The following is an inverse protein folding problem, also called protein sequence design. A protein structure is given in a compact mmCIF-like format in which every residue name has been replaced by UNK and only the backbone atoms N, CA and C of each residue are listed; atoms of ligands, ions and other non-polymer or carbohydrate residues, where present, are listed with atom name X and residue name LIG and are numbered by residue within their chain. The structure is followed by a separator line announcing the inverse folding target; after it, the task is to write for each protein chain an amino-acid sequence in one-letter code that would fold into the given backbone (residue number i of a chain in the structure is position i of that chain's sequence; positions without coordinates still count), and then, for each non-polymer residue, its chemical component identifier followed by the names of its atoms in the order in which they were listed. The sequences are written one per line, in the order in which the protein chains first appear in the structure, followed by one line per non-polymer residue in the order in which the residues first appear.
data_IF_275122074770
#
_entry.id   IF_275122074770
#
_cell.length_a   1.000
_cell.length_b   1.000
_cell.length_c   1.000
_cell.angle_alpha   90.00
_cell.angle_beta   90.00
_cell.angle_gamma   90.00
#
_symmetry.space_group_name_H-M   'P 1'
#
loop_
_entity.id
_entity.type
_entity.pdbx_description
1 polymer ?
#
# COMPACT_ATOMS: atom_id res chain seq x y z
N UNK A 1 -6.19 32.03 -2.48
CA UNK A 1 -5.43 31.52 -4.04
C UNK A 1 -6.30 30.62 -4.43
N UNK A 2 -6.52 30.68 -5.77
CA UNK A 2 -7.20 29.38 -6.08
C UNK A 2 -6.13 28.10 -6.30
N UNK A 3 -6.57 26.88 -5.91
CA UNK A 3 -5.74 25.68 -6.66
C UNK A 3 -6.23 25.59 -8.19
N UNK A 4 -5.51 26.26 -9.32
CA UNK A 4 -5.81 26.11 -10.48
C UNK A 4 -5.34 25.95 -11.20
N UNK A 5 -3.43 25.36 -10.69
CA UNK A 5 -2.99 25.00 -11.91
C UNK A 5 -2.13 23.34 -11.69
N UNK A 6 -3.35 22.19 -10.77
CA UNK A 6 -3.00 20.53 -10.79
C UNK A 6 -2.60 20.47 -12.54
N UNK A 7 -1.66 19.81 -12.34
CA UNK A 7 -1.19 19.02 -13.47
C UNK A 7 -1.67 17.61 -13.63
N UNK A 8 -2.40 17.35 -15.04
CA UNK A 8 -3.13 16.34 -15.06
C UNK A 8 -2.44 15.25 -15.21
N UNK A 9 -2.54 13.68 -14.61
CA UNK A 9 -1.73 12.44 -15.59
C UNK A 9 -2.47 12.08 -17.38
N UNK A 10 -1.90 12.59 -17.84
CA UNK A 10 -2.88 12.66 -19.22
C UNK A 10 -2.99 10.93 -19.96
N UNK A 11 -3.43 10.73 -20.73
CA UNK A 11 -3.63 9.40 -21.82
C UNK A 11 -2.62 9.48 -22.61
N UNK A 12 -1.53 10.66 -23.16
CA UNK A 12 -0.50 10.86 -23.27
C UNK A 12 0.71 10.44 -22.76
N UNK A 13 0.71 10.77 -21.04
CA UNK A 13 1.53 10.74 -20.24
C UNK A 13 1.92 8.89 -20.27
N UNK A 14 0.78 8.16 -20.12
CA UNK A 14 0.22 7.17 -20.04
C UNK A 14 1.05 6.36 -21.21
N UNK A 15 1.00 6.88 -22.38
CA UNK A 15 1.23 5.78 -23.60
C UNK A 15 2.70 6.10 -23.50
N UNK A 16 3.06 7.53 -23.29
CA UNK A 16 4.87 7.59 -23.18
C UNK A 16 5.70 6.49 -22.12
N UNK A 17 4.78 6.05 -21.66
CA UNK A 17 4.95 5.15 -20.61
C UNK A 17 5.95 5.62 -18.95
N UNK A 18 5.25 7.58 -18.32
CA UNK A 18 5.80 7.75 -17.66
C UNK A 18 5.59 6.50 -16.23
N UNK A 19 6.52 6.80 -15.46
CA UNK A 19 6.84 5.74 -14.00
C UNK A 19 6.02 6.41 -13.10
N UNK A 20 5.33 5.89 -12.24
CA UNK A 20 4.46 6.15 -10.77
C UNK A 20 4.65 5.81 -10.18
N UNK A 21 5.51 6.87 -9.19
CA UNK A 21 5.86 6.31 -7.82
C UNK A 21 4.77 6.45 -6.79
N UNK A 22 4.79 5.43 -6.28
CA UNK A 22 3.65 5.31 -5.46
C UNK A 22 4.39 5.34 -3.82
N UNK A 23 4.11 5.69 -2.37
CA UNK A 23 4.73 5.27 -1.03
C UNK A 23 4.43 3.80 -1.03
N UNK A 24 5.21 2.75 -0.24
CA UNK A 24 5.05 1.43 0.36
C UNK A 24 4.32 1.72 1.58
N UNK A 25 3.15 0.86 1.87
CA UNK A 25 3.08 0.38 3.19
C UNK A 25 2.80 -0.72 3.65
N UNK A 26 1.97 -1.73 2.49
CA UNK A 26 2.31 -3.38 3.06
C UNK A 26 2.80 -3.98 1.96
N UNK A 27 3.76 -4.08 1.98
CA UNK A 27 4.66 -5.19 1.14
C UNK A 27 4.51 -5.81 0.40
N UNK A 28 3.68 -7.11 0.84
CA UNK A 28 3.16 -7.89 0.30
C UNK A 28 2.04 -7.63 -0.72
N UNK A 29 0.86 -6.93 -0.44
CA UNK A 29 0.39 -6.63 -1.04
C UNK A 29 0.61 -5.11 -2.06
N UNK A 30 0.94 -4.74 -1.47
CA UNK A 30 1.75 -3.51 -2.88
C UNK A 30 2.53 -3.84 -3.61
N UNK A 31 3.11 -5.11 -3.46
CA UNK A 31 3.79 -5.43 -4.86
C UNK A 31 2.96 -6.67 -5.60
N UNK A 32 1.55 -6.98 -4.94
CA UNK A 32 0.39 -7.50 -5.72
C UNK A 32 0.06 -6.38 -6.57
N UNK A 33 -0.59 -5.21 -5.87
CA UNK A 33 -1.38 -3.72 -6.86
C UNK A 33 -0.11 -3.02 -7.70
N UNK A 34 1.14 -3.22 -7.32
CA UNK A 34 2.40 -3.08 -9.00
C UNK A 34 2.26 -3.74 -10.10
N UNK A 35 1.93 -5.31 -9.78
CA UNK A 35 1.63 -5.99 -10.66
C UNK A 35 0.28 -6.06 -11.46
N UNK A 36 -0.85 -5.97 -10.37
CA UNK A 36 -2.24 -5.47 -11.25
C UNK A 36 -2.04 -4.51 -11.58
N UNK A 37 -1.44 -2.97 -11.77
CA UNK A 37 -1.25 -1.87 -12.47
C UNK A 37 -0.50 -1.79 -13.22
N UNK A 38 0.67 -3.00 -13.69
CA UNK A 38 1.41 -3.08 -14.53
C UNK A 38 0.56 -3.99 -15.68
N UNK A 39 -0.37 -4.84 -15.73
CA UNK A 39 -1.71 -5.36 -16.27
C UNK A 39 -2.39 -4.70 -17.04
N UNK A 40 -2.54 -3.41 -16.61
CA UNK A 40 -3.86 -2.00 -17.35
C UNK A 40 -2.78 -1.43 -17.44
N UNK A 41 -1.40 -1.62 -18.12
CA UNK A 41 -0.60 -0.73 -18.73
C UNK A 41 -0.29 0.44 -18.54
N UNK A 42 0.08 0.69 -16.29
CA UNK A 42 0.52 1.81 -15.95
C UNK A 42 1.55 0.99 -15.70
N UNK A 43 2.72 1.61 -15.35
CA UNK A 43 4.50 1.88 -14.82
C UNK A 43 4.73 2.39 -13.62
N UNK A 44 3.50 1.26 -12.04
CA UNK A 44 3.89 1.63 -10.99
C UNK A 44 4.84 1.40 -10.49
N UNK A 45 6.10 2.17 -10.15
CA UNK A 45 7.25 1.01 -8.87
C UNK A 45 7.00 1.86 -8.13
N UNK A 46 6.79 0.61 -6.71
CA UNK A 46 6.37 0.92 -4.50
C UNK A 46 7.67 1.31 -4.53
N UNK A 47 8.08 2.51 -4.23
CA UNK A 47 9.02 2.94 -3.32
C UNK A 47 9.24 2.06 -2.00
N UNK A 48 10.91 1.74 -2.10
CA UNK A 48 11.40 0.91 -1.27
C UNK A 48 12.34 1.40 -0.07
N UNK A 49 12.53 2.49 -0.27
CA UNK A 49 13.15 3.52 0.53
C UNK A 49 12.88 3.57 2.01
N UNK A 50 13.91 3.36 2.84
CA UNK A 50 14.07 3.32 4.08
C UNK A 50 14.95 4.32 4.90
N UNK A 51 14.56 4.49 6.14
CA UNK A 51 15.64 5.22 7.18
C UNK A 51 15.18 6.61 7.33
N UNK A 52 16.18 7.05 8.36
CA UNK A 52 15.98 8.47 8.64
C UNK A 52 15.66 9.64 7.53
N UNK A 53 16.29 9.45 6.61
CA UNK A 53 16.68 10.39 5.61
C UNK A 53 14.91 10.91 5.15
N UNK A 54 14.55 10.00 5.49
CA UNK A 54 12.70 9.93 4.71
C UNK A 54 12.35 11.01 5.79
N UNK A 55 12.34 10.35 6.89
CA UNK A 55 12.01 12.05 8.00
C UNK A 55 12.84 13.25 7.72
N UNK A 56 14.02 13.13 7.42
CA UNK A 56 14.97 14.70 7.55
C UNK A 56 14.04 15.32 6.24
N UNK A 57 13.74 14.31 5.23
CA UNK A 57 13.24 14.87 3.57
C UNK A 57 11.84 15.07 3.78
N UNK A 58 10.70 14.78 4.26
CA UNK A 58 9.53 14.68 5.14
C UNK A 58 9.56 16.33 5.75
N UNK A 59 10.30 16.44 6.64
CA UNK A 59 10.03 17.39 7.98
C UNK A 59 10.62 19.46 6.80
N UNK A 60 11.51 18.93 5.57
CA UNK A 60 11.48 19.91 4.71
C UNK A 60 10.56 20.27 4.53
N UNK A 61 8.96 20.13 3.87
CA UNK A 61 8.24 20.43 3.39
C UNK A 61 6.78 19.90 4.50
N UNK A 62 7.20 19.18 5.33
CA UNK A 62 5.04 18.81 6.01
C UNK A 62 6.11 19.34 7.52
N UNK A 63 4.86 20.57 7.84
CA UNK A 63 4.99 20.68 9.33
C UNK A 63 4.91 19.55 10.39
N UNK A 64 5.43 19.66 11.30
CA UNK A 64 6.26 18.79 12.35
C UNK A 64 4.81 18.43 13.04
N UNK A 65 3.36 18.96 13.11
CA UNK A 65 2.10 19.08 13.55
C UNK A 65 1.60 18.38 12.77
N UNK A 66 2.03 18.15 12.08
CA UNK A 66 0.96 17.18 10.95
C UNK A 66 1.30 15.31 11.34
N UNK A 67 0.34 14.84 11.10
CA UNK A 67 0.51 13.63 11.36
C UNK A 67 1.29 12.51 10.76
N UNK A 68 1.95 11.74 11.47
CA UNK A 68 3.38 11.14 11.17
C UNK A 68 3.39 10.33 9.94
N UNK A 69 2.33 9.35 9.52
CA UNK A 69 2.17 9.09 8.43
C UNK A 69 2.46 10.34 6.69
N UNK A 70 1.63 10.98 7.30
CA UNK A 70 2.21 12.08 5.89
C UNK A 70 3.47 12.28 5.80
N UNK A 71 4.15 12.68 6.55
CA UNK A 71 5.49 13.17 7.05
C UNK A 71 6.13 12.31 6.28
N UNK A 72 6.03 10.67 6.22
CA UNK A 72 6.67 9.84 5.93
C UNK A 72 6.25 9.27 4.46
N UNK A 73 5.18 9.57 4.01
CA UNK A 73 4.59 9.76 2.64
C UNK A 73 5.29 10.39 1.72
N UNK A 74 5.42 11.43 1.76
CA UNK A 74 5.50 12.71 1.32
C UNK A 74 6.65 12.61 1.66
N UNK A 75 7.71 12.50 2.67
CA UNK A 75 9.13 12.57 2.36
C UNK A 75 9.70 11.09 1.58
N UNK A 76 9.06 10.49 1.55
CA UNK A 76 9.73 9.02 0.78
C UNK A 76 9.56 9.09 -0.65
N UNK A 77 8.60 10.22 -1.08
CA UNK A 77 8.05 10.55 -2.75
C UNK A 77 9.17 11.73 -2.81
N UNK A 78 9.66 12.76 -1.98
CA UNK A 78 10.37 13.27 -2.62
C UNK A 78 12.18 12.85 -2.56
N UNK A 79 12.40 12.23 -0.89
CA UNK A 79 13.53 11.26 -1.25
C UNK A 79 13.84 11.24 -2.86
N UNK A 80 12.72 10.18 -3.20
CA UNK A 80 12.94 9.49 -4.51
C UNK A 80 12.99 10.26 -5.54
N UNK A 81 12.39 11.59 -5.69
CA UNK A 81 12.63 12.44 -6.89
C UNK A 81 13.65 13.14 -6.83
N UNK A 82 14.77 13.15 -5.86
CA UNK A 82 16.07 13.56 -5.19
C UNK A 82 17.04 12.59 -5.77
N UNK A 83 16.78 11.75 -5.26
CA UNK A 83 17.81 10.32 -6.01
C UNK A 83 18.17 10.50 -7.07
N UNK A 84 18.20 11.20 -8.07
CA UNK A 84 18.55 11.40 -9.40
C UNK A 84 18.41 9.88 -10.12
N UNK A 85 17.56 8.92 -9.81
CA UNK A 85 16.96 7.59 -10.19
C UNK A 85 16.31 7.72 -11.40
N UNK A 86 15.50 8.57 -11.48
CA UNK A 86 14.27 9.10 -12.07
C UNK A 86 14.01 10.05 -12.91
N UNK A 87 13.87 9.74 -14.21
CA UNK A 87 13.46 11.60 -15.45
C UNK A 87 12.06 11.85 -14.60
N UNK A 88 12.43 12.95 -13.90
CA UNK A 88 11.61 13.78 -13.49
C UNK A 88 10.17 14.32 -14.38
N UNK A 89 10.70 14.56 -16.17
CA UNK A 89 9.83 14.83 -16.34
C UNK A 89 9.14 13.78 -17.33
N UNK A 90 9.12 12.37 -17.02
CA UNK A 90 8.41 11.36 -17.42
C UNK A 90 7.95 10.62 -16.05
N UNK A 91 8.01 11.01 -14.77
CA UNK A 91 7.16 10.61 -13.55
C UNK A 91 6.51 11.32 -12.93
N UNK A 92 5.35 10.55 -12.84
CA UNK A 92 4.09 11.13 -11.74
C UNK A 92 4.37 10.24 -10.30
N UNK A 93 3.41 11.04 -9.84
CA UNK A 93 3.02 9.98 -8.07
C UNK A 93 1.65 9.92 -7.99
N UNK A 94 1.45 8.73 -7.35
CA UNK A 94 0.42 8.09 -6.88
C UNK A 94 -0.06 8.43 -5.37
N UNK A 95 -1.42 9.14 -5.11
CA UNK A 95 -1.55 8.72 -3.18
C UNK A 95 -3.04 8.62 -3.06
N UNK A 96 -3.00 7.51 -2.06
CA UNK A 96 -4.43 7.61 -1.84
C UNK A 96 -5.13 8.48 -1.07
N UNK A 97 -6.42 8.72 -1.93
CA UNK A 97 -7.38 10.50 -1.06
C UNK A 97 -8.45 9.48 -0.67
N UNK A 98 -8.71 9.27 0.72
CA UNK A 98 -10.08 9.08 1.49
C UNK A 98 -11.16 9.30 1.61
N UNK A 99 -10.93 11.03 1.56
CA UNK A 99 -12.49 11.46 1.31
C UNK A 99 -13.49 11.85 2.23
N UNK A 100 -12.55 11.19 3.77
CA UNK A 100 -13.53 11.49 5.24
C UNK A 100 -12.69 12.35 6.11
N UNK A 101 -12.96 11.99 7.33
CA UNK A 101 -12.57 13.12 8.49
C UNK A 101 -10.96 12.79 8.74
N UNK A 102 -10.14 11.84 7.98
CA UNK A 102 -8.56 11.48 8.36
C UNK A 102 -8.02 12.71 7.70
N UNK A 103 -6.99 12.83 8.07
CA UNK A 103 -6.07 14.02 7.54
C UNK A 103 -5.43 13.11 6.47
N UNK A 104 -5.68 12.17 6.11
CA UNK A 104 -5.20 11.40 4.76
C UNK A 104 -5.89 11.67 3.70
N UNK A 105 -6.76 12.25 4.00
CA UNK A 105 -7.69 13.41 2.71
C UNK A 105 -6.86 14.32 1.87
N UNK A 106 -6.40 14.60 2.91
CA UNK A 106 -5.38 16.29 2.69
C UNK A 106 -4.25 16.10 1.94
N UNK A 107 -3.14 14.37 2.50
CA UNK A 107 -1.92 14.61 2.00
C UNK A 107 -1.70 14.81 0.78
N UNK A 108 -2.68 14.64 -0.45
CA UNK A 108 -2.60 14.99 -2.50
C UNK A 108 -1.91 16.55 -1.82
N UNK A 109 -2.84 17.25 -1.00
CA UNK A 109 -2.75 18.66 -0.96
C UNK A 109 -1.21 18.80 -0.53
N UNK A 110 -0.89 18.66 0.76
CA UNK A 110 0.58 18.34 1.09
C UNK A 110 1.38 18.18 0.28
N UNK A 111 1.37 17.18 -0.58
CA UNK A 111 2.10 16.64 -1.43
C UNK A 111 2.59 17.65 -2.77
N UNK A 112 1.32 18.44 -2.87
CA UNK A 112 1.74 19.36 -4.47
C UNK A 112 1.98 20.56 -3.89
N UNK A 113 1.90 20.86 -2.70
CA UNK A 113 2.96 22.03 -1.78
C UNK A 113 4.08 21.61 -1.64
N UNK A 114 4.64 20.62 -1.54
CA UNK A 114 5.81 20.37 -1.18
C UNK A 114 6.81 20.03 -3.16
N UNK A 115 5.79 19.47 -3.67
CA UNK A 115 6.28 19.58 -4.84
C UNK A 115 6.19 21.03 -5.70
N UNK A 116 5.57 22.08 -4.99
CA UNK A 116 5.67 23.77 -5.35
C UNK A 116 6.60 24.31 -4.69
N UNK A 117 6.72 23.95 -3.54
CA UNK A 117 7.88 24.24 -2.74
C UNK A 117 9.54 24.35 -3.61
N UNK A 118 9.26 23.14 -4.17
CA UNK A 118 10.75 22.56 -4.77
C UNK A 118 11.01 22.53 -5.97
N UNK A 119 10.11 23.42 -6.97
CA UNK A 119 10.13 23.80 -8.35
C UNK A 119 9.45 22.72 -9.23
N UNK A 120 8.53 21.62 -8.79
CA UNK A 120 8.87 20.22 -8.95
C UNK A 120 6.98 20.67 -9.42
N UNK A 121 6.46 21.44 -9.95
CA UNK A 121 4.71 21.76 -9.84
C UNK A 121 4.67 20.71 -11.07
N UNK A 122 5.61 20.93 -11.80
CA UNK A 122 4.74 19.90 -13.34
C UNK A 122 4.92 18.82 -13.21
N UNK A 123 5.07 18.10 -12.02
CA UNK A 123 4.98 16.32 -11.90
C UNK A 123 3.34 16.54 -11.59
N UNK A 124 2.91 15.20 -12.11
CA UNK A 124 1.24 15.04 -11.72
C UNK A 124 1.58 14.29 -10.96
N UNK A 125 0.41 14.61 -10.03
CA UNK A 125 -0.39 13.53 -8.81
C UNK A 125 -1.61 13.17 -8.90
N UNK A 126 -1.53 11.84 -9.07
CA UNK A 126 -2.85 11.16 -9.15
C UNK A 126 -3.14 10.62 -7.90
N UNK A 127 -4.50 11.26 -7.63
CA UNK A 127 -5.55 11.01 -6.52
C UNK A 127 -6.14 9.20 -6.65
N UNK A 128 -5.58 8.74 -6.26
CA UNK A 128 -6.48 7.06 -5.96
C UNK A 128 -8.15 7.39 -5.15
N UNK A 129 -8.89 7.67 -5.69
CA UNK A 129 -9.93 7.72 -4.57
C UNK A 129 -10.93 7.09 -5.78
N UNK A 130 -12.09 6.67 -4.82
CA UNK A 130 -13.52 6.25 -4.80
C UNK A 130 -14.29 6.97 -5.18
N UNK A 131 -14.14 8.06 -4.59
CA UNK A 131 -16.00 9.32 -4.30
C UNK A 131 -15.41 10.10 -5.63
N UNK A 132 -14.57 9.61 -6.35
CA UNK A 132 -14.69 10.74 -7.76
C UNK A 132 -14.36 12.18 -7.52
N UNK A 133 -13.21 12.73 -6.32
CA UNK A 133 -13.33 13.51 -5.84
C UNK A 133 -12.23 14.45 -6.82
N UNK A 134 -10.82 13.42 -7.68
CA UNK A 134 -10.51 14.24 -8.82
C UNK A 134 -10.72 13.06 -9.66
N UNK A 135 -10.17 13.32 -11.40
CA UNK A 135 -10.12 13.04 -12.18
C UNK A 135 -8.90 12.75 -13.11
N UNK A 136 -8.29 11.97 -13.24
CA UNK A 136 -7.41 11.92 -14.56
C UNK A 136 -7.68 11.21 -15.70
N UNK A 137 -7.45 12.11 -16.48
CA UNK A 137 -7.54 11.12 -17.99
C UNK A 137 -6.91 9.92 -18.39
N UNK A 138 -5.66 9.97 -18.22
CA UNK A 138 -4.72 9.06 -17.97
C UNK A 138 -4.52 7.91 -17.08
N UNK A 139 -5.19 7.97 -15.79
CA UNK A 139 -5.84 7.09 -14.70
C UNK A 139 -7.25 6.92 -14.58
N UNK A 140 -7.68 5.49 -15.22
CA UNK A 140 -9.05 5.20 -14.52
C UNK A 140 -8.89 4.00 -13.43
N UNK A 141 -9.93 4.53 -12.82
CA UNK A 141 -10.21 2.85 -11.47
C UNK A 141 -11.38 2.18 -12.43
N UNK A 142 -11.21 0.83 -13.51
CA UNK A 142 -12.12 -0.27 -13.83
C UNK A 142 -12.64 -0.58 -12.92
N UNK A 143 -14.71 -0.98 -13.22
CA UNK A 143 -14.54 -2.36 -12.46
C UNK A 143 -13.84 -3.72 -12.62
N UNK A 144 -13.50 -4.12 -13.56
CA UNK A 144 -12.60 -5.01 -13.22
C UNK A 144 -11.26 -4.83 -12.59
N UNK A 145 -10.80 -3.93 -12.77
CA UNK A 145 -9.64 -3.75 -11.84
C UNK A 145 -10.14 -3.35 -10.30
N UNK A 146 -11.13 -3.31 -9.68
CA UNK A 146 -11.54 -2.71 -8.18
C UNK A 146 -11.98 -4.53 -8.29
N UNK A 147 -12.69 -4.98 -8.49
CA UNK A 147 -13.00 -6.33 -8.41
C UNK A 147 -11.46 -6.98 -8.13
N UNK A 148 -10.53 -7.05 -8.99
CA UNK A 148 -8.93 -7.55 -8.79
C UNK A 148 -8.20 -7.19 -7.64
N UNK A 149 -8.64 -5.97 -7.50
CA UNK A 149 -7.93 -4.71 -6.27
C UNK A 149 -8.36 -5.81 -4.74
N UNK A 150 -9.71 -6.16 -4.62
CA UNK A 150 -10.54 -6.76 -3.61
C UNK A 150 -9.80 -8.47 -3.87
N UNK A 151 -9.78 -9.16 -4.69
CA UNK A 151 -8.68 -10.11 -4.63
C UNK A 151 -6.93 -9.90 -4.56
N UNK A 152 -6.34 -8.91 -4.36
CA UNK A 152 -5.18 -8.39 -3.96
C UNK A 152 -5.11 -8.34 -2.31
N UNK A 153 -6.22 -8.11 -2.03
CA UNK A 153 -6.34 -7.17 -0.71
C UNK A 153 -6.01 -8.95 0.12
N UNK A 154 -7.46 -9.65 -0.58
CA UNK A 154 -7.69 -11.09 0.47
C UNK A 154 -6.40 -11.84 0.25
N UNK A 155 -5.49 -11.79 -0.83
CA UNK A 155 -4.81 -12.77 -1.14
C UNK A 155 -3.40 -12.27 0.00
N UNK A 156 -2.88 -10.97 -0.04
CA UNK A 156 -2.15 -10.14 0.26
C UNK A 156 -2.25 -10.28 2.10
N UNK A 157 -3.30 -10.44 2.48
CA UNK A 157 -3.87 -10.59 3.90
C UNK A 157 -3.47 -12.37 4.29
N UNK A 158 -4.24 -13.03 3.35
CA UNK A 158 -3.75 -14.22 3.80
C UNK A 158 -2.06 -15.12 3.57
N UNK A 159 -1.36 -14.00 2.48
CA UNK A 159 0.00 -14.73 2.32
C UNK A 159 0.97 -13.88 3.57
N UNK A 160 0.19 -12.84 3.90
CA UNK A 160 1.22 -11.91 4.96
C UNK A 160 0.82 -12.79 6.60
N UNK A 161 -0.47 -13.08 7.08
CA UNK A 161 -0.71 -14.00 7.63
C UNK A 161 0.01 -14.83 8.02
N UNK A 162 0.18 -16.04 6.89
CA UNK A 162 0.64 -17.34 6.71
C UNK A 162 2.19 -17.33 6.92
N UNK A 163 3.09 -15.91 6.09
CA UNK A 163 4.49 -15.76 6.53
C UNK A 163 4.64 -15.57 7.72
N UNK A 164 3.83 -14.81 8.18
CA UNK A 164 4.59 -14.36 9.94
C UNK A 164 3.85 -15.50 10.66
N UNK A 165 3.14 -16.08 10.96
CA UNK A 165 3.25 -17.75 11.21
C UNK A 165 3.69 -18.65 10.83
N UNK A 166 4.36 -18.66 9.85
CA UNK A 166 5.13 -19.98 9.64
C UNK A 166 7.03 -19.81 9.53
N UNK A 167 7.25 -18.31 9.72
CA UNK A 167 8.70 -18.18 9.55
C UNK A 167 9.46 -18.09 10.97
N UNK A 168 8.71 -18.06 12.66
CA UNK A 168 9.62 -18.20 13.07
C UNK A 168 9.73 -19.80 13.55
N UNK A 169 9.34 -20.26 12.87
CA UNK A 169 9.19 -22.07 13.09
C UNK A 169 9.59 -22.64 11.56
N UNK A 170 10.32 -22.30 10.77
CA UNK A 170 10.82 -23.02 9.70
C UNK A 170 11.57 -23.54 10.07
N UNK A 171 12.18 -24.94 9.38
CA UNK A 171 13.52 -25.43 9.86
C UNK A 171 14.84 -24.95 8.70
N UNK A 172 13.77 -24.79 7.28
CA UNK A 172 14.37 -24.14 6.00
C UNK A 172 14.63 -22.99 6.54
N UNK A 173 15.01 -21.90 6.45
CA UNK A 173 15.33 -20.66 6.56
C UNK A 173 15.20 -19.50 5.55
N UNK A 174 13.82 -18.91 5.16
CA UNK A 174 13.06 -18.46 3.83
C UNK A 174 12.20 -19.32 2.83
N UNK A 175 12.02 -20.57 3.85
CA UNK A 175 10.81 -21.44 3.44
C UNK A 175 9.62 -20.83 2.77
N UNK A 176 9.15 -19.89 3.91
CA UNK A 176 7.65 -19.10 4.09
C UNK A 176 8.09 -18.17 3.07
N UNK A 177 9.21 -17.49 2.68
CA UNK A 177 9.28 -16.37 1.75
C UNK A 177 9.43 -16.50 0.59
N UNK A 178 9.84 -18.09 0.01
CA UNK A 178 9.81 -18.66 -0.98
C UNK A 178 8.31 -18.59 -1.61
N UNK A 179 8.02 -19.07 -0.37
CA UNK A 179 6.00 -19.44 -0.98
C UNK A 179 5.39 -18.12 -1.22
N UNK A 180 5.55 -16.67 -0.52
CA UNK A 180 5.28 -15.85 -0.81
C UNK A 180 5.71 -15.36 -1.87
N UNK A 181 6.85 -15.39 -2.92
CA UNK A 181 7.10 -14.95 -3.73
C UNK A 181 6.86 -15.82 -4.71
N UNK A 182 6.51 -17.01 -4.91
CA UNK A 182 6.31 -18.22 -5.85
C UNK A 182 4.72 -17.63 -5.90
N UNK A 183 3.67 -17.52 -5.13
CA UNK A 183 2.41 -17.87 -4.87
C UNK A 183 2.35 -15.61 -5.56
N UNK A 184 3.03 -15.10 -5.42
CA UNK A 184 2.51 -13.77 -5.99
C UNK A 184 2.83 -13.68 -7.12
N UNK A 185 3.77 -14.71 -7.85
CA UNK A 185 3.77 -14.76 -9.63
C UNK A 185 2.78 -15.44 -10.18
N UNK A 186 2.53 -16.58 -8.97
CA UNK A 186 1.50 -17.20 -9.90
C UNK A 186 -0.19 -16.48 -9.88
N UNK A 187 -0.41 -15.67 -9.20
CA UNK A 187 -1.60 -15.01 -8.85
C UNK A 187 -1.40 -13.82 -9.58
N UNK A 188 -0.32 -13.13 -9.90
CA UNK A 188 0.27 -12.26 -11.30
C UNK A 188 0.02 -13.44 -12.37
N UNK A 189 0.37 -14.13 -12.85
CA UNK A 189 -0.10 -14.91 -14.09
C UNK A 189 -1.69 -15.43 -14.61
N UNK A 190 -2.36 -15.13 -13.22
CA UNK A 190 -3.58 -15.89 -13.51
C UNK A 190 -4.02 -14.48 -13.29
N UNK A 191 -4.32 -13.44 -12.75
CA UNK A 191 -5.18 -11.72 -12.93
C UNK A 191 -4.47 -11.32 -14.58
N UNK A 192 -2.99 -11.67 -15.02
CA UNK A 192 -2.74 -11.33 -16.31
C UNK A 192 -3.90 -11.66 -17.50
N UNK A 193 -4.83 -13.52 -16.99
CA UNK A 193 -5.04 -13.84 -17.63
C UNK A 193 -6.75 -14.06 -17.30
N UNK A 194 -7.03 -12.78 -16.67
CA UNK A 194 -8.77 -12.67 -16.57
C UNK A 194 -9.14 -13.60 -15.43
N UNK A 195 -8.65 -14.32 -14.53
CA UNK A 195 -8.16 -15.79 -13.41
C UNK A 195 -8.02 -15.39 -12.02
N UNK A 196 -8.48 -16.09 -11.27
CA UNK A 196 -8.30 -15.75 -9.98
C UNK A 196 -8.73 -14.97 -8.77
N UNK A 197 -9.88 -14.32 -9.75
CA UNK A 197 -10.55 -12.91 -8.56
C UNK A 197 -11.77 -13.07 -8.43
N UNK A 198 -12.89 -14.04 -9.15
CA UNK A 198 -14.05 -14.23 -8.49
C UNK A 198 -14.02 -15.03 -7.31
N UNK A 199 -15.41 -14.98 -6.82
CA UNK A 199 -15.41 -15.70 -5.40
C UNK A 199 -15.20 -16.91 -5.45
N UNK A 200 -15.65 -17.83 -6.43
CA UNK A 200 -15.56 -19.26 -6.73
C UNK A 200 -14.71 -19.87 -7.11
N UNK A 201 -13.34 -18.63 -7.66
CA UNK A 201 -12.03 -19.39 -7.58
C UNK A 201 -11.51 -18.95 -6.75
N UNK A 202 -11.45 -18.52 -5.74
CA UNK A 202 -10.68 -17.66 -4.68
C UNK A 202 -11.50 -18.71 -3.15
N UNK A 203 -12.43 -19.31 -3.76
CA UNK A 203 -12.92 -20.61 -2.54
C UNK A 203 -12.08 -21.66 -2.93
N UNK A 204 -10.72 -21.54 -4.07
CA UNK A 204 -10.35 -23.08 -4.44
C UNK A 204 -8.68 -21.94 -4.24
N UNK A 205 -8.25 -21.20 -4.79
CA UNK A 205 -6.98 -20.80 -4.49
C UNK A 205 -6.81 -20.57 -2.74
N UNK A 206 -7.19 -20.21 -2.15
CA UNK A 206 -7.20 -19.73 -0.64
C UNK A 206 -6.55 -20.78 -0.19
N UNK A 207 -7.20 -21.87 -0.03
CA UNK A 207 -7.09 -23.30 0.54
C UNK A 207 -5.93 -23.78 0.26
N UNK A 208 -5.53 -23.77 -1.69
CA UNK A 208 -4.35 -24.44 -1.64
C UNK A 208 -3.28 -23.25 -1.30
N UNK A 209 -3.23 -21.82 -0.84
CA UNK A 209 -2.00 -21.10 -0.45
C UNK A 209 -1.90 -21.91 0.66
N UNK A 210 -3.09 -22.27 1.53
CA UNK A 210 -2.72 -22.19 3.18
C UNK A 210 -2.41 -23.69 3.01
N UNK A 211 -2.73 -24.77 2.24
CA UNK A 211 -2.11 -26.13 2.67
C UNK A 211 -0.54 -26.07 2.45
N UNK A 212 -0.23 -25.19 1.37
CA UNK A 212 1.16 -25.13 0.56
C UNK A 212 2.23 -24.37 1.84
N UNK A 213 1.34 -23.29 2.49
CA UNK A 213 1.99 -23.14 3.93
C UNK A 213 1.99 -24.11 4.73
N UNK A 214 1.36 -24.81 5.19
CA UNK A 214 0.82 -26.05 5.86
C UNK A 214 2.31 -27.13 5.95
N UNK A 215 2.25 -27.35 4.51
CA UNK A 215 3.28 -28.30 3.98
C UNK A 215 4.84 -27.94 4.36
N UNK A 216 4.92 -26.23 4.59
CA UNK A 216 6.42 -26.08 5.37
C UNK A 216 7.12 -26.94 6.27
N UNK A 217 8.02 -27.67 6.20
CA UNK A 217 8.72 -28.34 7.69
C UNK A 217 9.60 -27.12 8.74
N UNK A 218 8.35 -27.54 9.91
CA UNK A 218 8.22 -26.25 11.20
C UNK A 218 8.77 -27.24 12.20
N UNK A 219 9.56 -25.96 13.28
CA UNK A 219 10.18 -26.94 14.57
C UNK A 219 8.99 -27.29 15.85
N UNK A 220 8.63 -27.89 16.32
CA UNK A 220 7.55 -28.05 17.36
C UNK A 220 7.46 -27.30 18.64
N UNK A 221 8.82 -26.01 18.30
CA UNK A 221 8.98 -25.18 19.77
C UNK A 221 7.22 -23.83 19.53
N UNK A 222 7.00 -23.94 20.62
CA UNK A 222 6.39 -22.98 20.93
C UNK A 222 7.10 -21.52 21.42
N UNK A 223 6.74 -20.25 20.10
CA UNK A 223 7.05 -19.43 20.61
C UNK A 223 6.13 -18.04 21.35
N UNK A 224 6.87 -17.13 21.40
CA UNK A 224 5.80 -15.95 22.30
C UNK A 224 4.83 -15.09 20.76
N UNK A 225 3.52 -15.20 21.14
CA UNK A 225 2.62 -14.32 20.37
C UNK A 225 2.67 -13.15 20.25
N UNK A 226 3.04 -12.11 19.54
CA UNK A 226 2.46 -11.08 19.65
C UNK A 226 1.53 -10.13 18.53
N UNK A 227 0.80 -9.43 19.16
CA UNK A 227 -0.13 -9.34 18.21
C UNK A 227 0.04 -7.06 17.90
N UNK A 228 0.21 -6.87 16.68
CA UNK A 228 0.41 -5.47 16.11
C UNK A 228 -0.83 -5.12 15.99
N UNK A 229 -0.67 -3.79 16.35
CA UNK A 229 -2.07 -3.15 16.47
C UNK A 229 -1.78 -1.58 16.06
N UNK A 230 -2.77 -1.07 15.60
CA UNK A 230 -2.69 0.82 15.66
C UNK A 230 -2.73 1.03 14.49
N UNK A 231 -2.55 2.52 14.40
CA UNK A 231 -3.21 3.47 13.18
C UNK A 231 -2.55 2.38 11.75
N UNK A 232 -3.37 2.52 10.49
CA UNK A 232 -3.26 1.25 9.77
C UNK A 232 -1.58 1.67 9.03
N UNK A 233 -1.36 3.04 8.74
CA UNK A 233 -0.01 2.83 8.00
C UNK A 233 0.82 2.29 8.85
N UNK A 234 1.30 3.03 10.20
CA UNK A 234 2.49 2.39 11.29
C UNK A 234 2.11 0.79 11.50
N UNK A 235 0.81 0.19 11.55
CA UNK A 235 0.66 -0.80 11.78
C UNK A 235 1.58 -1.89 10.37
N UNK A 236 1.27 -1.57 9.56
CA UNK A 236 1.85 -2.39 8.31
C UNK A 236 2.84 -1.72 7.39
N UNK A 237 3.25 -0.49 7.34
CA UNK A 237 4.59 -0.15 7.06
C UNK A 237 6.01 -0.12 8.21
N UNK A 238 6.57 -0.82 7.09
CA UNK A 238 8.14 -0.87 7.58
C UNK A 238 8.77 0.39 8.32
N UNK A 239 8.53 1.34 7.42
CA UNK A 239 9.39 2.87 7.42
C UNK A 239 8.52 3.53 8.70
N UNK A 240 6.89 3.10 8.83
CA UNK A 240 5.86 3.45 9.62
C UNK A 240 6.41 3.29 11.22
N UNK A 241 7.00 1.86 11.40
CA UNK A 241 7.32 1.13 12.68
C UNK A 241 8.53 0.90 12.96
N UNK A 242 9.34 1.47 12.08
CA UNK A 242 10.60 1.31 12.38
C UNK A 242 11.27 -0.91 11.74
N UNK A 243 10.67 -1.20 11.07
CA UNK A 243 11.12 -2.92 10.89
C UNK A 243 10.23 -3.93 11.68
N UNK A 244 9.57 -3.20 12.30
CA UNK A 244 9.08 -4.05 13.78
C UNK A 244 8.66 -5.17 13.50
N UNK A 245 8.48 -6.18 12.58
CA UNK A 245 7.93 -7.57 12.04
C UNK A 245 9.37 -7.85 12.20
N UNK A 246 10.35 -7.81 11.60
CA UNK A 246 11.81 -7.88 11.32
C UNK A 246 12.11 -8.25 12.64
N UNK A 247 11.99 -6.93 13.66
CA UNK A 247 12.39 -6.69 14.90
C UNK A 247 12.04 -7.84 15.93
N UNK A 248 10.68 -8.16 15.89
CA UNK A 248 9.96 -9.21 16.52
C UNK A 248 10.05 -10.79 16.43
N UNK A 249 10.58 -11.14 15.02
CA UNK A 249 11.02 -12.31 14.01
C UNK A 249 12.92 -12.47 14.97
N UNK A 250 13.03 -11.28 14.96
CA UNK A 250 15.00 -11.53 15.82
C UNK A 250 14.64 -11.64 17.12
N UNK A 251 13.47 -11.68 17.72
CA UNK A 251 13.22 -11.75 18.62
C UNK A 251 13.24 -13.06 19.05
N UNK A 252 12.72 -14.04 17.92
CA UNK A 252 12.18 -15.31 18.04
C UNK A 252 10.66 -15.40 18.58
N UNK A 253 10.15 -14.18 17.88
CA UNK A 253 8.49 -14.22 18.12
C UNK A 253 7.71 -14.38 17.24
N UNK A 254 6.31 -14.89 17.52
CA UNK A 254 5.46 -15.02 16.00
C UNK A 254 4.56 -14.20 16.18
N UNK A 255 4.86 -13.49 14.81
CA UNK A 255 3.64 -12.16 15.00
C UNK A 255 2.70 -12.02 13.95
N UNK A 256 1.45 -11.26 14.78
CA UNK A 256 0.26 -11.50 14.41
C UNK A 256 -0.22 -9.96 13.51
N UNK A 257 -0.37 -9.62 12.34
CA UNK A 257 -0.95 -8.34 12.07
C UNK A 257 -2.48 -8.66 11.17
N UNK A 258 -3.24 -7.97 11.91
CA UNK A 258 -5.00 -8.19 11.47
C UNK A 258 -4.93 -8.18 10.11
N UNK A 259 -5.65 -8.60 9.22
CA UNK A 259 -5.50 -8.32 7.56
C UNK A 259 -5.83 -7.22 7.30
N UNK A 260 -5.77 -6.20 6.27
CA UNK A 260 -5.74 -4.57 5.59
C UNK A 260 -7.06 -4.83 5.24
N UNK A 261 -7.87 -5.89 4.57
CA UNK A 261 -9.03 -6.11 4.22
C UNK A 261 -10.61 -6.05 5.41
N UNK A 262 -9.73 -6.30 6.34
CA UNK A 262 -10.66 -6.53 7.49
C UNK A 262 -11.18 -4.69 8.15
N UNK A 263 -10.19 -4.32 7.99
CA UNK A 263 -9.94 -2.53 8.29
C UNK A 263 -10.89 -2.10 7.98
N UNK A 264 -10.81 -2.05 6.21
CA UNK A 264 -12.13 -1.53 5.77
C UNK A 264 -13.25 -1.19 5.99
N UNK A 265 -14.22 -2.63 6.67
CA UNK A 265 -15.72 -2.44 7.06
C UNK A 265 -15.42 -1.45 8.28
N UNK A 266 -14.56 -2.10 9.20
CA UNK A 266 -14.45 -1.51 10.40
C UNK A 266 -14.46 -0.03 10.53
N UNK A 267 -12.91 1.03 9.46
CA UNK A 267 -13.57 1.99 9.47
C UNK A 267 -15.08 2.55 8.86
N UNK A 268 -15.75 1.73 7.74
CA UNK A 268 -17.14 2.08 7.67
C UNK A 268 -18.05 2.55 8.93
N UNK A 269 -17.76 1.41 9.30
CA UNK A 269 -18.77 1.19 10.50
C UNK A 269 -18.81 2.06 11.83
N UNK A 270 -17.83 2.64 11.95
CA UNK A 270 -16.97 3.77 13.14
C UNK A 270 -17.71 5.27 12.82
N UNK A 271 -17.22 5.56 11.03
CA UNK A 271 -17.64 6.50 10.23
C UNK A 271 -19.22 6.79 10.77
N UNK A 272 -20.03 5.39 10.07
CA UNK A 272 -21.70 5.78 10.25
C UNK A 272 -21.96 6.06 11.96
N UNK A 273 -21.48 5.40 12.91
CA UNK A 273 -21.81 5.14 14.28
C UNK A 273 -21.76 7.00 14.96
N UNK A 274 -20.56 7.66 14.67
CA UNK A 274 -20.18 9.10 14.80
C UNK A 274 -21.26 9.86 14.20
N UNK A 275 -21.80 9.62 12.44
CA UNK A 275 -22.67 10.24 12.30
C UNK A 275 -24.26 10.48 12.76
N UNK A 276 -24.45 9.51 12.92
CA UNK A 276 -25.36 8.84 14.03
C UNK A 276 -25.49 9.31 15.31
N UNK A 277 -24.67 9.39 15.93
CA UNK A 277 -24.47 9.93 17.09
C UNK A 277 -24.80 11.65 17.04
N UNK A 278 -23.63 12.55 16.39
CA UNK A 278 -24.04 13.81 15.69
C UNK A 278 -25.56 14.24 15.92
N UNK A 279 -25.99 13.34 15.09
CA UNK A 279 -27.62 13.95 14.51
C UNK A 279 -28.89 13.24 15.69
N UNK A 280 -28.41 12.46 16.55
CA UNK A 280 -29.11 12.17 18.25
C UNK A 280 -29.04 13.34 18.90
N UNK A 281 -27.89 14.32 18.82
CA UNK A 281 -27.62 15.63 19.13
C UNK A 281 -28.30 17.20 18.87
N UNK A 282 -28.63 17.05 18.01
CA UNK A 282 -28.91 17.96 17.23
C UNK A 282 -31.04 18.00 17.21
#
# INVERSE_FOLDING_TARGET
MAFTDRVEFTKEMKKEGYTILAPNMAPIHFRLFENLFASYGYNVEILQTRGRQIVDEGLKYVHNDTCYPALLTIGQMMDALHSGKYDLHKTALIITQTGGGCRASNYIHLLRKALEKDGLSYIPVISLNMSGLEKNSGFKLTLPMIRKALGVLAYGDLLMLLHNQTRPYEKEAGASRKLVDDWTKKLTDMFAKEKGYSAKEMETILPQIAEDFANVPVTGEKKVRVGVVGEIYVKYSPIGNNDLEEFLFSQNCETMVPGLLGFMPVSYTHLRAHETAAISYA
#
